data_IF_964644085716
#
_entry.id   IF_964644085716
#
_cell.length_a   1.000
_cell.length_b   1.000
_cell.length_c   1.000
_cell.angle_alpha   90.00
_cell.angle_beta   90.00
_cell.angle_gamma   90.00
#
_symmetry.space_group_name_H-M   'P 1'
#
loop_
_entity.id
_entity.type
_entity.pdbx_description
1 polymer ?
#
# COMPACT_ATOMS: atom_id res chain seq x y z
N UNK A 1 -16.47 -3.20 8.11
CA UNK A 1 -16.18 -3.48 6.79
C UNK A 1 -14.84 -4.18 6.32
N UNK A 2 -14.47 -5.20 5.47
CA UNK A 2 -13.59 -6.13 5.52
C UNK A 2 -12.05 -5.49 5.75
N UNK A 3 -12.11 -4.45 5.08
CA UNK A 3 -11.29 -3.33 4.46
C UNK A 3 -10.52 -2.69 5.90
N UNK A 4 -11.52 -2.63 7.14
CA UNK A 4 -11.19 -2.01 7.97
C UNK A 4 -9.96 -2.41 8.84
N UNK A 5 -9.60 -3.38 9.08
CA UNK A 5 -8.27 -3.38 9.92
C UNK A 5 -7.52 -3.34 8.67
N UNK A 6 -7.15 -3.41 7.51
CA UNK A 6 -6.23 -2.81 6.83
C UNK A 6 -6.31 -1.18 6.49
N UNK A 7 -6.96 -0.34 7.10
CA UNK A 7 -7.19 0.75 6.90
C UNK A 7 -6.31 1.30 8.21
N UNK A 8 -6.89 0.17 9.33
CA UNK A 8 -6.17 0.20 11.00
C UNK A 8 -4.91 0.35 10.76
N UNK A 9 -4.35 -0.54 10.36
CA UNK A 9 -2.93 -0.93 10.24
C UNK A 9 -2.04 0.16 9.33
N UNK A 10 -2.89 0.70 8.20
CA UNK A 10 -1.65 1.39 6.90
C UNK A 10 -2.27 2.90 8.27
N UNK A 11 -3.25 3.32 8.35
CA UNK A 11 -3.12 4.65 9.29
C UNK A 11 -2.33 4.82 10.76
N UNK A 12 -2.49 3.74 11.29
CA UNK A 12 -1.29 3.69 11.94
C UNK A 12 0.28 3.08 12.07
N UNK A 13 0.22 2.61 11.25
CA UNK A 13 1.62 2.49 10.33
C UNK A 13 2.18 1.12 11.01
N UNK A 14 1.26 0.59 10.86
CA UNK A 14 1.74 -0.95 11.65
C UNK A 14 1.12 -1.98 11.05
N UNK A 15 2.06 -3.14 10.28
CA UNK A 15 2.12 -3.66 9.20
C UNK A 15 2.80 -4.92 10.26
N UNK A 16 3.02 -5.26 11.28
CA UNK A 16 3.48 -6.42 11.93
C UNK A 16 2.33 -7.31 12.05
N UNK A 17 1.07 -7.61 11.90
CA UNK A 17 0.20 -8.65 11.91
C UNK A 17 -0.04 -8.80 10.24
N UNK A 18 0.70 -8.37 9.42
CA UNK A 18 0.58 -8.28 7.73
C UNK A 18 -0.27 -9.61 7.28
N UNK A 19 0.81 -10.76 8.04
CA UNK A 19 0.40 -12.45 7.56
C UNK A 19 -1.60 -12.84 7.80
N UNK A 20 -1.70 -11.85 9.29
CA UNK A 20 -3.35 -11.96 9.63
C UNK A 20 -4.32 -11.40 8.41
N UNK A 21 -3.75 -10.49 7.63
CA UNK A 21 -4.58 -9.62 6.50
C UNK A 21 -4.48 -9.95 5.22
N UNK A 22 -3.60 -10.46 5.13
CA UNK A 22 -3.04 -10.93 3.19
C UNK A 22 -2.73 -12.18 3.64
N UNK A 23 -3.03 -13.06 2.42
CA UNK A 23 -2.69 -14.42 2.23
C UNK A 23 -1.00 -13.93 1.59
N UNK A 24 -0.83 -15.79 1.66
CA UNK A 24 1.01 -16.06 1.51
C UNK A 24 1.19 -15.98 0.11
N UNK A 25 0.37 -15.59 -0.56
CA UNK A 25 0.40 -15.88 -2.29
C UNK A 25 0.40 -14.57 -3.20
N UNK A 26 0.10 -13.06 -2.25
CA UNK A 26 -0.32 -12.21 -2.28
C UNK A 26 -0.04 -11.06 -3.19
N UNK A 27 -0.58 -10.53 -4.43
CA UNK A 27 -0.27 -10.13 -5.80
C UNK A 27 -0.31 -8.37 -5.51
N UNK A 28 0.65 -7.73 -5.60
CA UNK A 28 1.16 -6.43 -5.37
C UNK A 28 1.39 -6.15 -6.31
N UNK A 29 0.05 -5.07 -7.05
CA UNK A 29 0.53 -4.27 -8.25
C UNK A 29 0.71 -2.29 -7.89
N UNK A 30 2.70 -2.35 -8.04
CA UNK A 30 2.62 -1.09 -7.52
C UNK A 30 2.26 0.23 -8.52
N UNK A 31 2.44 1.24 -7.83
CA UNK A 31 2.54 2.16 -8.92
C UNK A 31 3.45 2.75 -9.63
N UNK A 32 4.48 2.46 -9.25
CA UNK A 32 5.51 2.43 -10.45
C UNK A 32 6.31 1.88 -11.68
N UNK A 33 5.68 0.38 -11.33
CA UNK A 33 6.02 -0.73 -12.37
C UNK A 33 5.17 -1.38 -12.80
N UNK A 34 5.16 -1.78 -13.98
CA UNK A 34 4.09 -2.85 -14.48
C UNK A 34 4.07 -4.52 -13.69
N UNK A 35 5.23 -4.47 -13.31
CA UNK A 35 5.20 -6.22 -13.17
C UNK A 35 4.88 -6.28 -11.79
N UNK A 36 4.07 -7.43 -11.55
CA UNK A 36 3.88 -7.15 -10.19
C UNK A 36 4.68 -7.95 -9.00
N UNK A 37 4.63 -7.76 -7.85
CA UNK A 37 5.15 -8.48 -6.64
C UNK A 37 4.54 -9.30 -6.24
N UNK A 38 4.70 -11.08 -6.18
CA UNK A 38 4.23 -11.81 -5.28
C UNK A 38 4.76 -12.24 -4.48
N UNK A 39 3.91 -12.56 -3.32
CA UNK A 39 3.99 -13.13 -2.12
C UNK A 39 4.29 -12.15 -0.84
N UNK A 40 3.97 -12.62 0.16
CA UNK A 40 3.75 -12.34 1.61
C UNK A 40 4.92 -11.01 2.24
N UNK A 41 6.60 -11.98 1.58
CA UNK A 41 7.41 -11.34 2.10
C UNK A 41 7.80 -9.75 1.63
N UNK A 42 7.51 -9.97 0.03
CA UNK A 42 8.04 -8.99 -0.37
C UNK A 42 7.33 -7.59 -0.36
N UNK A 43 5.85 -7.73 0.10
CA UNK A 43 4.70 -7.41 0.54
C UNK A 43 5.51 -6.67 1.81
N UNK A 44 5.85 -7.54 2.75
CA UNK A 44 6.39 -7.03 4.02
C UNK A 44 7.55 -6.11 4.18
N UNK A 45 7.99 -5.57 2.92
CA UNK A 45 9.11 -5.32 2.77
C UNK A 45 8.79 -3.76 1.79
N UNK A 46 7.75 -4.00 1.34
CA UNK A 46 7.28 -2.91 0.76
C UNK A 46 6.32 -1.94 1.72
N UNK A 47 5.48 -2.63 2.08
CA UNK A 47 4.49 -1.46 3.16
C UNK A 47 5.04 -1.10 4.30
N UNK A 48 6.51 -2.08 4.53
CA UNK A 48 6.55 -1.36 5.92
C UNK A 48 8.02 0.07 5.22
N UNK A 49 8.58 0.29 4.17
CA UNK A 49 9.11 0.63 3.47
C UNK A 49 8.43 2.17 3.51
N UNK A 50 7.72 1.51 2.91
CA UNK A 50 6.53 3.12 2.24
C UNK A 50 5.55 3.46 3.84
N UNK A 51 5.20 3.04 4.80
CA UNK A 51 4.45 3.30 5.81
C UNK A 51 6.03 4.24 6.49
N UNK A 52 7.18 4.34 6.54
CA UNK A 52 7.97 5.18 6.42
C UNK A 52 7.75 6.33 5.98
N UNK A 53 7.50 5.89 4.38
CA UNK A 53 8.13 7.67 3.70
C UNK A 53 6.63 8.25 3.51
N UNK A 54 5.74 8.02 3.53
CA UNK A 54 4.30 8.71 3.41
C UNK A 54 4.09 9.85 4.90
N UNK A 55 4.17 11.19 4.74
CA UNK A 55 3.89 11.96 5.89
C UNK A 55 2.07 12.09 5.96
N UNK A 56 1.51 12.74 7.22
CA UNK A 56 0.86 12.79 6.91
C UNK A 56 -0.40 11.83 6.34
N UNK A 57 -0.25 10.56 6.10
CA UNK A 57 -1.06 9.54 5.41
C UNK A 57 -2.29 9.82 6.50
N UNK A 58 -3.51 9.46 5.87
CA UNK A 58 -5.10 9.41 5.94
C UNK A 58 -5.65 8.66 4.65
N UNK A 59 -6.53 8.15 5.17
CA UNK A 59 -7.51 7.56 4.48
C UNK A 59 -8.80 9.09 4.32
N UNK A 60 -9.38 9.25 3.31
CA UNK A 60 -10.24 10.27 3.32
C UNK A 60 -12.16 9.66 2.44
N UNK A 61 -11.73 8.21 1.77
CA UNK A 61 -12.96 7.90 1.85
C UNK A 61 -12.62 6.17 1.33
N UNK A 62 -13.47 5.28 1.25
CA UNK A 62 -13.75 4.25 1.72
C UNK A 62 -14.95 3.14 0.69
N UNK A 63 -14.50 2.44 0.29
CA UNK A 63 -16.03 2.23 -0.37
C UNK A 63 -15.54 0.38 -0.68
N UNK A 64 -16.61 -0.64 -0.36
CA UNK A 64 -16.45 -1.74 -0.48
C UNK A 64 -18.07 -2.66 -0.79
N UNK A 65 -17.63 -2.92 -2.08
CA UNK A 65 -18.15 -4.17 -2.62
C UNK A 65 -18.25 -5.36 -2.77
N UNK A 66 -19.03 -6.61 -2.62
CA UNK A 66 -18.52 -7.94 -2.42
C UNK A 66 -17.29 -8.10 -1.94
N UNK A 67 -16.09 -8.74 -2.62
CA UNK A 67 -15.30 -8.91 -2.17
C UNK A 67 -14.56 -7.80 -2.65
N UNK A 68 -14.36 -6.44 -3.14
CA UNK A 68 -13.68 -5.76 -3.62
C UNK A 68 -13.79 -4.52 -2.25
N UNK A 69 -12.26 -3.72 -2.09
CA UNK A 69 -12.56 -2.52 -1.59
C UNK A 69 -12.21 -1.20 -2.09
N UNK A 70 -12.09 -0.55 -2.04
CA UNK A 70 -11.35 0.68 -2.31
C UNK A 70 -11.35 1.70 -1.45
N UNK A 71 -10.06 2.02 -1.65
CA UNK A 71 -10.07 3.52 -0.40
C UNK A 71 -8.78 4.44 -0.64
N UNK A 72 -9.43 5.42 -0.21
CA UNK A 72 -8.94 6.88 -1.17
C UNK A 72 -7.59 7.32 -0.03
N UNK A 73 -6.69 7.69 -0.39
CA UNK A 73 -6.27 8.01 1.04
C UNK A 73 -5.31 9.60 0.41
N UNK A 74 -4.72 10.60 0.96
CA UNK A 74 -3.87 11.41 1.28
C UNK A 74 -2.65 12.01 1.95
N UNK A 75 -1.38 12.22 1.06
CA UNK A 75 -0.32 11.98 2.07
C UNK A 75 0.80 12.92 1.54
N UNK A 76 1.91 13.15 1.84
CA UNK A 76 2.67 14.34 1.14
C UNK A 76 3.62 13.49 1.44
N UNK A 77 4.89 13.41 0.85
CA UNK A 77 6.91 13.50 0.49
C UNK A 77 7.32 14.69 0.79
N UNK A 78 7.76 15.28 1.81
CA UNK A 78 8.64 16.42 1.98
C UNK A 78 7.53 17.39 1.71
N UNK A 79 7.92 18.06 0.69
CA UNK A 79 6.89 19.09 -0.11
C UNK A 79 5.85 18.85 -1.26
N UNK A 80 6.21 17.54 -1.80
CA UNK A 80 5.04 17.23 -2.86
C UNK A 80 3.69 16.45 -1.95
N UNK A 81 2.59 16.90 -2.13
CA UNK A 81 1.71 16.81 -1.95
C UNK A 81 1.12 15.07 -3.11
N UNK A 82 0.28 14.37 -2.29
CA UNK A 82 -0.36 13.10 -3.42
C UNK A 82 -1.43 12.70 -2.58
N UNK A 83 -2.17 12.11 -4.00
CA UNK A 83 -3.53 11.30 -3.80
C UNK A 83 -3.21 9.90 -4.47
N UNK A 84 -4.01 9.09 -3.59
CA UNK A 84 -3.42 7.48 -3.69
C UNK A 84 -5.15 7.06 -3.46
N UNK A 85 -4.85 5.66 -4.20
CA UNK A 85 -6.34 4.47 -4.16
C UNK A 85 -5.28 3.28 -4.06
N UNK A 86 -5.86 2.47 -2.98
CA UNK A 86 -5.80 1.10 -2.93
C UNK A 86 -7.11 0.27 -3.09
N UNK A 87 -6.81 -0.57 -4.36
CA UNK A 87 -8.05 -1.46 -4.37
C UNK A 87 -7.53 -2.39 -3.73
N UNK A 88 -8.08 -3.00 -3.28
CA UNK A 88 -7.81 -4.69 -2.43
C UNK A 88 -8.96 -5.71 -2.94
N UNK A 89 -8.67 -6.81 -3.20
CA UNK A 89 -9.58 -7.50 -3.51
C UNK A 89 -9.39 -9.08 -2.41
N UNK A 90 -10.00 -9.52 -1.77
CA UNK A 90 -10.26 -10.58 -0.66
C UNK A 90 -10.93 -11.77 -1.40
N UNK A 91 -9.89 -13.45 -1.17
CA UNK A 91 -10.24 -14.65 -1.65
C UNK A 91 -11.33 -14.68 -0.67
N UNK A 92 -11.79 -16.49 -0.75
CA UNK A 92 -12.81 -17.05 0.19
C UNK A 92 -12.51 -16.73 1.59
N UNK A 93 -11.19 -17.13 1.78
CA UNK A 93 -10.71 -17.02 3.21
C UNK A 93 -10.83 -15.80 3.68
N UNK A 94 -10.90 -14.98 3.23
CA UNK A 94 -11.08 -13.19 3.99
C UNK A 94 -10.14 -12.65 3.60
N UNK A 95 -9.00 -13.24 3.64
CA UNK A 95 -7.78 -12.60 3.34
C UNK A 95 -7.55 -11.84 2.18
N UNK A 96 -6.89 -10.72 2.55
CA UNK A 96 -6.25 -9.61 1.12
C UNK A 96 -5.42 -10.55 -0.26
N UNK A 97 -5.71 -10.72 -1.02
CA UNK A 97 -5.38 -11.81 -2.11
C UNK A 97 -4.46 -10.94 -2.85
N UNK A 98 -5.18 -9.55 -3.45
CA UNK A 98 -4.52 -8.52 -4.38
C UNK A 98 -4.64 -7.08 -3.49
N UNK A 99 -3.60 -6.38 -4.20
CA UNK A 99 -3.66 -5.32 -3.88
C UNK A 99 -3.12 -4.33 -4.78
N UNK A 100 -3.59 -2.93 -5.35
CA UNK A 100 -3.21 -2.47 -6.57
C UNK A 100 -3.28 -0.70 -5.89
N UNK A 101 -1.56 -0.20 -6.25
CA UNK A 101 -1.97 0.98 -5.48
C UNK A 101 -2.01 1.90 -7.17
N UNK A 102 -2.64 3.10 -7.04
CA UNK A 102 -2.38 4.13 -8.03
C UNK A 102 -2.36 5.31 -7.27
N UNK A 103 -1.66 6.45 -8.22
CA UNK A 103 -1.17 7.36 -7.18
C UNK A 103 -0.95 8.71 -8.17
N UNK A 104 -1.42 9.63 -7.52
CA UNK A 104 -1.66 11.10 -8.53
C UNK A 104 -1.05 12.12 -7.59
N UNK A 105 -0.46 13.24 -8.35
CA UNK A 105 0.21 13.86 -9.66
C UNK A 105 1.65 12.96 -9.41
N UNK A 106 2.02 13.20 -11.10
CA UNK A 106 2.83 12.61 -10.84
C UNK A 106 4.15 13.12 -10.08
N UNK A 107 4.42 14.11 -10.10
CA UNK A 107 5.71 14.70 -9.16
C UNK A 107 5.35 14.06 -8.02
N UNK A 108 4.31 13.57 -7.54
CA UNK A 108 4.49 13.44 -6.48
C UNK A 108 4.54 11.77 -6.38
N UNK A 109 4.53 10.84 -7.18
CA UNK A 109 4.90 9.37 -7.54
C UNK A 109 6.07 9.43 -8.23
N UNK A 110 6.66 10.50 -8.25
CA UNK A 110 8.51 10.67 -8.96
C UNK A 110 8.82 10.37 -7.13
N UNK A 111 8.46 11.69 -6.38
CA UNK A 111 9.07 11.69 -5.37
C UNK A 111 8.57 10.27 -4.40
N UNK A 112 7.79 9.60 -5.09
CA UNK A 112 7.67 8.40 -4.12
C UNK A 112 9.25 7.38 -4.59
N UNK A 113 9.09 7.18 -5.59
CA UNK A 113 9.77 6.18 -6.42
C UNK A 113 10.70 6.63 -5.95
N UNK A 114 11.76 7.57 -6.24
CA UNK A 114 12.73 8.29 -5.52
C UNK A 114 13.65 8.05 -4.04
N UNK A 115 12.15 8.26 -3.60
CA UNK A 115 12.66 8.01 -2.50
C UNK A 115 12.49 6.22 -1.39
N UNK A 116 11.91 5.73 -2.26
CA UNK A 116 11.49 4.05 -1.96
C UNK A 116 12.65 3.67 -2.21
N UNK A 117 13.05 4.06 -3.94
CA UNK A 117 14.27 3.21 -4.38
C UNK A 117 15.61 3.61 -3.54
N UNK A 118 15.82 4.95 -2.80
CA UNK A 118 17.23 5.36 -1.75
C UNK A 118 16.97 4.19 -0.79
N UNK A 119 15.58 4.08 0.02
CA UNK A 119 15.49 2.93 1.15
C UNK A 119 15.95 1.86 0.50
N UNK A 120 15.49 1.26 -0.21
CA UNK A 120 15.48 -0.01 -0.50
C UNK A 120 16.91 -0.23 -0.78
N UNK A 121 17.39 0.59 -1.77
CA UNK A 121 19.27 0.19 -2.02
C UNK A 121 19.91 0.05 -0.81
N UNK A 122 19.30 1.52 0.33
CA UNK A 122 20.36 1.29 1.56
C UNK A 122 20.14 0.28 2.46
N UNK A 123 18.76 -0.16 2.25
CA UNK A 123 18.83 -1.64 2.88
C UNK A 123 19.05 -2.95 2.70
N UNK A 124 19.49 -3.00 1.35
CA UNK A 124 20.03 -4.49 0.79
C UNK A 124 21.81 -4.40 0.67
N UNK A 125 21.96 -2.85 1.20
CA UNK A 125 23.68 -2.78 1.02
C UNK A 125 23.88 -3.04 2.34
#
# INVERSE_FOLDING_TARGET
MKSDAFRHAAESKDFSKVGELFSEDVVFRSPAVFQPYTGLDSLKVLLGTVAEVFEDFRYVDQVETGDSAVLVFEARIGERELHGVDVLRFGEDGLIAEMMVMIRPLSGLNALVEEMGRRLAAASG
#
